data_IF_487980149551
#
_entry.id   IF_487980149551
#
_cell.length_a   1.000
_cell.length_b   1.000
_cell.length_c   1.000
_cell.angle_alpha   90.00
_cell.angle_beta   90.00
_cell.angle_gamma   90.00
#
_symmetry.space_group_name_H-M   'P 1'
#
loop_
_entity.id
_entity.type
_entity.pdbx_description
1 polymer ?
#
# COMPACT_ATOMS: atom_id res chain seq x y z
N UNK A 1 23.60 -3.87 -6.64
CA UNK A 1 22.11 -4.24 -5.51
C UNK A 1 21.99 -6.00 -5.43
N UNK A 2 23.01 -6.78 -6.00
CA UNK A 2 22.91 -8.07 -5.08
C UNK A 2 23.46 -8.60 -4.11
N UNK A 3 24.75 -7.63 -3.17
CA UNK A 3 24.91 -7.76 -2.43
C UNK A 3 24.40 -7.51 -1.32
N UNK A 4 23.58 -6.50 -0.85
CA UNK A 4 22.74 -6.38 0.30
C UNK A 4 21.78 -7.85 0.33
N UNK A 5 21.24 -8.28 -0.17
CA UNK A 5 20.40 -9.60 -0.16
C UNK A 5 21.44 -10.87 0.42
N UNK A 6 22.67 -11.01 -0.25
CA UNK A 6 23.79 -12.26 -0.04
C UNK A 6 23.90 -11.88 1.21
N UNK A 7 24.51 -10.60 1.89
CA UNK A 7 24.74 -10.05 3.24
C UNK A 7 23.19 -10.11 4.55
N UNK A 8 22.07 -10.08 4.06
CA UNK A 8 21.05 -10.55 5.00
C UNK A 8 20.83 -12.11 5.15
N UNK A 9 20.61 -12.89 4.25
CA UNK A 9 20.09 -14.23 3.84
C UNK A 9 20.69 -14.96 5.47
N UNK A 10 22.09 -15.14 5.82
CA UNK A 10 22.05 -15.85 6.82
C UNK A 10 21.52 -15.34 8.28
N UNK A 11 21.04 -13.90 8.12
CA UNK A 11 20.31 -13.38 9.73
C UNK A 11 18.77 -13.93 9.28
N UNK A 12 18.73 -13.91 8.04
CA UNK A 12 17.08 -14.29 7.98
C UNK A 12 17.51 -16.44 8.29
N UNK A 13 17.97 -16.96 7.99
CA UNK A 13 18.18 -18.34 7.88
C UNK A 13 18.55 -18.52 9.70
N UNK A 14 19.24 -17.42 10.40
CA UNK A 14 19.38 -17.72 11.50
C UNK A 14 18.42 -17.21 12.63
N UNK A 15 17.22 -16.84 11.91
CA UNK A 15 15.65 -16.11 12.47
C UNK A 15 15.88 -15.33 13.34
N UNK A 16 16.89 -14.04 12.92
CA UNK A 16 17.17 -12.69 13.84
C UNK A 16 16.30 -12.02 13.34
N UNK A 17 15.14 -12.03 12.97
CA UNK A 17 13.86 -11.23 11.97
C UNK A 17 12.74 -12.31 12.57
N UNK A 18 11.46 -11.06 12.68
CA UNK A 18 10.37 -11.62 12.75
C UNK A 18 9.62 -11.70 11.98
N UNK A 19 9.93 -10.18 10.66
CA UNK A 19 8.93 -10.57 9.73
C UNK A 19 10.32 -9.96 8.16
N UNK A 20 10.10 -10.25 7.43
CA UNK A 20 11.11 -10.39 5.70
C UNK A 20 10.30 -9.77 5.11
N UNK A 21 10.30 -8.84 4.32
CA UNK A 21 9.53 -8.30 3.08
C UNK A 21 10.72 -8.50 2.35
N UNK A 22 9.94 -9.14 1.25
CA UNK A 22 10.43 -9.29 0.16
C UNK A 22 9.45 -9.34 -1.38
N UNK A 23 10.24 -8.67 -2.45
CA UNK A 23 9.27 -8.71 -3.68
C UNK A 23 9.12 -10.25 -4.35
N UNK A 24 7.53 -9.91 -5.34
CA UNK A 24 7.55 -10.88 -6.06
C UNK A 24 8.93 -11.90 -6.76
N UNK A 25 9.60 -11.02 -7.34
CA UNK A 25 10.93 -11.87 -7.96
C UNK A 25 12.08 -12.09 -7.50
N UNK A 26 12.31 -11.61 -6.05
CA UNK A 26 13.01 -12.55 -5.07
C UNK A 26 12.67 -13.35 -4.93
N UNK A 27 11.50 -13.75 -4.16
CA UNK A 27 10.78 -14.83 -3.92
C UNK A 27 10.39 -16.06 -4.64
N UNK A 28 10.11 -15.51 -5.78
CA UNK A 28 9.92 -16.80 -6.75
C UNK A 28 11.11 -16.89 -8.03
N UNK A 29 12.42 -16.64 -7.27
CA UNK A 29 13.73 -16.57 -8.10
C UNK A 29 13.89 -17.72 -8.33
N UNK A 30 13.97 -19.00 -9.29
CA UNK A 30 14.66 -20.24 -9.42
C UNK A 30 15.95 -20.52 -8.89
N UNK A 31 16.08 -21.59 -8.19
CA UNK A 31 17.32 -21.77 -7.89
C UNK A 31 17.80 -20.82 -6.93
N UNK A 32 17.46 -19.80 -6.23
CA UNK A 32 18.16 -18.67 -5.23
C UNK A 32 18.11 -19.14 -3.80
N UNK A 33 18.65 -18.75 -3.39
CA UNK A 33 18.79 -18.38 -2.08
C UNK A 33 17.79 -18.45 -0.67
N UNK A 34 16.52 -18.02 -1.49
CA UNK A 34 15.16 -17.53 -0.62
C UNK A 34 15.07 -18.77 -1.34
N UNK A 35 14.75 -19.49 -2.64
CA UNK A 35 14.08 -20.35 -2.88
C UNK A 35 14.55 -22.13 -1.81
N UNK A 36 16.14 -22.22 -1.70
CA UNK A 36 16.72 -22.82 -0.93
C UNK A 36 16.19 -22.62 0.59
N UNK A 37 16.20 -21.89 1.21
CA UNK A 37 15.84 -21.27 2.20
C UNK A 37 13.94 -21.46 2.55
N UNK A 38 13.26 -21.32 1.86
CA UNK A 38 11.81 -22.19 2.42
C UNK A 38 11.74 -23.52 1.99
N UNK A 39 11.97 -24.44 1.67
CA UNK A 39 12.97 -25.33 1.26
C UNK A 39 13.24 -25.93 2.34
N UNK A 40 13.95 -25.61 3.20
CA UNK A 40 14.42 -26.29 4.42
C UNK A 40 13.98 -26.58 5.52
N UNK A 41 13.42 -27.35 6.23
CA UNK A 41 12.35 -28.14 6.88
C UNK A 41 12.47 -27.18 8.10
N UNK A 42 14.01 -27.30 8.89
CA UNK A 42 13.70 -26.24 9.93
C UNK A 42 13.63 -24.66 9.40
N UNK A 43 13.72 -24.15 8.84
CA UNK A 43 13.56 -23.02 8.54
C UNK A 43 11.67 -22.65 8.44
N UNK A 44 11.57 -23.39 7.60
CA UNK A 44 9.72 -23.50 7.15
C UNK A 44 9.44 -23.90 8.35
N UNK A 45 9.71 -24.57 9.53
CA UNK A 45 9.12 -24.89 11.12
C UNK A 45 8.81 -24.11 11.90
N UNK A 46 9.60 -22.63 11.82
CA UNK A 46 9.69 -21.25 12.20
C UNK A 46 8.63 -20.14 11.73
N UNK A 47 8.07 -20.85 10.37
CA UNK A 47 7.75 -19.69 9.42
C UNK A 47 5.97 -20.20 9.85
N UNK A 48 5.42 -18.88 10.12
CA UNK A 48 3.76 -18.62 10.77
C UNK A 48 3.00 -18.59 9.82
N UNK A 49 3.88 -17.83 8.54
CA UNK A 49 2.50 -17.91 7.25
C UNK A 49 3.38 -16.53 6.36
N UNK A 50 2.51 -16.78 5.14
CA UNK A 50 3.38 -15.68 4.06
C UNK A 50 2.37 -14.78 4.28
N UNK A 51 2.14 -13.11 3.90
CA UNK A 51 1.32 -12.46 3.42
C UNK A 51 2.08 -11.97 2.02
N UNK A 52 0.65 -11.47 1.30
CA UNK A 52 0.60 -11.07 0.00
C UNK A 52 0.18 -9.63 -0.01
N UNK A 53 0.83 -8.57 -0.02
CA UNK A 53 0.35 -7.46 0.11
C UNK A 53 0.38 -6.64 -1.21
N UNK A 54 -0.99 -5.88 -1.39
CA UNK A 54 -1.33 -5.54 -2.68
C UNK A 54 -1.53 -6.82 -3.74
N UNK A 55 -2.56 -7.39 -3.04
CA UNK A 55 -3.01 -8.43 -4.14
C UNK A 55 -3.68 -8.49 -5.11
N UNK A 56 -4.15 -7.31 -5.56
CA UNK A 56 -4.83 -6.50 -6.29
C UNK A 56 -3.45 -6.14 -7.71
N UNK A 57 -2.07 -6.32 -7.48
CA UNK A 57 -1.25 -6.49 -8.59
C UNK A 57 -1.33 -7.97 -9.50
N UNK A 58 -1.77 -8.88 -8.59
CA UNK A 58 -1.75 -10.40 -9.25
C UNK A 58 -2.50 -10.31 -10.58
N UNK A 59 -3.41 -9.36 -10.17
CA UNK A 59 -4.45 -9.00 -11.87
C UNK A 59 -4.09 -7.97 -12.96
N UNK A 60 -3.52 -6.97 -11.82
CA UNK A 60 -3.18 -5.63 -12.64
C UNK A 60 -2.20 -5.33 -13.50
N UNK A 61 -1.49 -6.17 -12.33
CA UNK A 61 0.62 -6.17 -12.69
C UNK A 61 1.08 -7.53 -13.37
N UNK A 62 0.16 -8.75 -12.59
CA UNK A 62 0.57 -9.73 -13.67
C UNK A 62 1.20 -9.87 -15.38
N UNK A 63 0.91 -8.80 -16.01
CA UNK A 63 1.64 -8.26 -16.64
C UNK A 63 3.22 -7.63 -17.11
N UNK A 64 3.51 -7.21 -16.13
CA UNK A 64 4.67 -6.53 -16.26
C UNK A 64 5.54 -7.04 -15.05
N UNK A 65 5.00 -7.59 -14.13
CA UNK A 65 5.83 -8.70 -13.03
C UNK A 65 5.56 -9.74 -12.86
N UNK A 66 5.54 -10.65 -13.80
CA UNK A 66 5.00 -12.01 -14.53
C UNK A 66 5.02 -12.96 -12.90
N UNK A 67 6.00 -12.41 -12.14
CA UNK A 67 6.23 -13.95 -10.25
C UNK A 67 4.74 -13.12 -10.14
N UNK A 68 4.15 -12.34 -10.00
CA UNK A 68 2.67 -12.45 -9.22
C UNK A 68 1.85 -13.63 -9.18
N UNK A 69 2.29 -13.90 -11.19
CA UNK A 69 1.30 -15.29 -10.91
C UNK A 69 2.08 -16.62 -10.79
N UNK A 70 3.46 -16.27 -10.14
CA UNK A 70 3.69 -17.75 -10.08
C UNK A 70 3.50 -17.64 -8.65
N UNK A 71 3.52 -17.23 -7.59
CA UNK A 71 3.15 -17.09 -6.20
C UNK A 71 2.41 -18.29 -5.59
N UNK A 72 1.40 -18.67 -6.45
CA UNK A 72 0.61 -19.94 -6.11
C UNK A 72 1.84 -20.95 -5.89
N UNK A 73 2.87 -21.28 -6.41
CA UNK A 73 4.04 -22.04 -6.47
C UNK A 73 4.25 -22.10 -4.79
N UNK A 74 3.98 -21.18 -4.11
CA UNK A 74 4.60 -21.41 -2.60
C UNK A 74 3.62 -22.19 -1.72
N UNK A 75 2.58 -22.94 -2.47
CA UNK A 75 2.08 -23.69 -1.59
C UNK A 75 2.64 -25.11 -2.02
N UNK A 76 3.27 -25.34 -3.02
CA UNK A 76 4.05 -26.95 -3.36
C UNK A 76 5.19 -26.95 -2.86
N UNK A 77 5.80 -25.91 -2.24
CA UNK A 77 7.04 -25.26 -1.59
C UNK A 77 6.51 -25.57 0.04
N UNK A 78 6.08 -24.58 0.52
CA UNK A 78 6.03 -24.76 2.04
C UNK A 78 4.78 -25.91 2.45
N UNK A 79 5.02 -26.15 3.55
CA UNK A 79 4.80 -26.89 4.37
C UNK A 79 3.19 -26.40 4.74
N UNK A 80 2.02 -27.40 4.73
CA UNK A 80 0.89 -27.12 4.89
C UNK A 80 0.09 -26.41 5.96
N UNK A 81 1.19 -26.53 7.13
CA UNK A 81 1.05 -25.30 8.48
C UNK A 81 1.37 -24.43 8.56
N UNK A 82 1.59 -24.16 6.90
CA UNK A 82 2.16 -22.81 6.97
C UNK A 82 0.75 -21.61 6.19
N UNK A 83 0.36 -20.85 7.00
CA UNK A 83 -0.63 -19.81 6.45
C UNK A 83 -0.33 -18.79 5.26
N UNK A 84 -1.06 -18.58 3.96
CA UNK A 84 -1.11 -17.97 3.35
C UNK A 84 -2.26 -17.03 3.32
N UNK A 85 -1.96 -15.30 3.66
CA UNK A 85 -3.00 -14.13 3.64
C UNK A 85 -2.53 -13.46 2.29
N UNK A 86 -3.64 -12.97 1.87
CA UNK A 86 -3.62 -11.67 0.79
C UNK A 86 -4.60 -10.51 1.54
N UNK A 87 -3.70 -9.48 1.16
CA UNK A 87 -4.09 -8.16 1.89
C UNK A 87 -4.40 -7.51 0.42
N UNK A 88 -5.08 -6.36 0.41
CA UNK A 88 -5.60 -5.43 -0.78
C UNK A 88 -6.70 -4.51 -0.06
N UNK A 89 -6.64 -2.88 -0.64
CA UNK A 89 -7.69 -1.83 -0.55
C UNK A 89 -8.49 -1.84 -1.37
N UNK A 90 -7.82 -2.49 -2.57
CA UNK A 90 -8.83 -1.91 -3.81
C UNK A 90 -8.88 -3.59 -4.97
N UNK A 91 -8.89 -4.86 -4.59
CA UNK A 91 -9.23 -6.11 -4.40
C UNK A 91 -10.81 -6.71 -5.03
N UNK A 92 -11.28 -6.54 -6.58
CA UNK A 92 -12.85 -6.15 -6.62
C UNK A 92 -13.15 -7.56 -6.13
N UNK A 93 -14.51 -8.05 -6.10
CA UNK A 93 -15.16 -9.43 -5.54
C UNK A 93 -15.04 -10.16 -7.17
N UNK A 94 -14.79 -9.57 -7.89
CA UNK A 94 -14.69 -10.34 -9.25
C UNK A 94 -13.03 -10.94 -9.39
N UNK A 95 -12.09 -9.91 -8.87
CA UNK A 95 -10.68 -10.24 -8.95
C UNK A 95 -10.12 -11.39 -7.78
N UNK A 96 -11.14 -10.98 -6.40
CA UNK A 96 -11.04 -11.53 -5.63
C UNK A 96 -11.10 -13.11 -5.79
N UNK A 97 -11.88 -13.82 -6.69
CA UNK A 97 -12.43 -15.53 -6.93
C UNK A 97 -10.80 -15.86 -7.93
N UNK A 98 -10.54 -15.03 -8.78
CA UNK A 98 -9.33 -15.27 -9.68
C UNK A 98 -7.85 -15.28 -8.92
N UNK A 99 -7.66 -14.17 -8.11
CA UNK A 99 -6.60 -14.44 -7.18
C UNK A 99 -6.63 -15.29 -6.23
N UNK A 100 -7.86 -15.82 -5.54
CA UNK A 100 -7.75 -17.01 -4.78
C UNK A 100 -7.45 -17.96 -5.74
N UNK A 101 -8.13 -18.25 -6.84
CA UNK A 101 -7.53 -19.78 -7.58
C UNK A 101 -6.21 -19.15 -8.03
N UNK A 102 -5.53 -19.14 -8.19
CA UNK A 102 -4.20 -18.41 -8.90
C UNK A 102 -3.04 -19.38 -7.70
N UNK A 103 -3.32 -18.68 -6.45
CA UNK A 103 -2.64 -18.61 -5.24
C UNK A 103 -3.10 -19.91 -4.48
N UNK A 104 -3.93 -21.28 -5.49
CA UNK A 104 -4.28 -22.35 -4.83
C UNK A 104 -5.01 -22.27 -3.53
N UNK A 105 -6.06 -21.15 -3.18
CA UNK A 105 -6.84 -20.37 -1.85
C UNK A 105 -8.12 -21.37 -1.80
N UNK A 106 -7.92 -22.85 -1.04
CA UNK A 106 -9.51 -23.38 -0.90
C UNK A 106 -10.64 -23.13 -0.29
N UNK A 107 -11.48 -22.51 -0.94
CA UNK A 107 -13.17 -21.19 -0.57
C UNK A 107 -13.18 -22.16 0.96
N UNK A 108 -13.34 -23.47 1.29
CA UNK A 108 -13.61 -23.99 2.37
C UNK A 108 -13.06 -23.80 3.25
N UNK A 109 -11.63 -23.16 3.61
CA UNK A 109 -10.48 -22.89 4.46
C UNK A 109 -9.98 -21.52 4.25
N UNK A 110 -11.00 -20.76 4.16
CA UNK A 110 -10.58 -19.31 3.89
C UNK A 110 -12.08 -18.56 4.95
N UNK A 111 -11.35 -17.50 4.86
CA UNK A 111 -11.85 -16.41 6.00
C UNK A 111 -11.62 -15.26 5.49
N UNK A 112 -12.56 -14.83 4.74
CA UNK A 112 -13.00 -13.36 4.22
C UNK A 112 -12.91 -12.10 4.71
N UNK A 113 -12.31 -10.94 5.74
CA UNK A 113 -12.85 -10.50 5.70
C UNK A 113 -12.96 -8.79 5.25
N UNK A 114 -13.64 -8.38 5.05
CA UNK A 114 -14.39 -7.22 4.25
C UNK A 114 -14.48 -5.90 5.21
N UNK A 115 -14.02 -4.69 4.75
CA UNK A 115 -14.22 -3.75 5.57
C UNK A 115 -14.59 -2.54 4.97
N UNK A 116 -15.97 -1.50 5.11
CA UNK A 116 -16.03 -0.88 4.06
C UNK A 116 -14.88 0.27 4.03
N UNK A 117 -14.64 0.97 2.84
CA UNK A 117 -14.23 2.04 2.82
C UNK A 117 -14.59 3.92 3.30
N UNK A 118 -15.46 3.42 3.94
CA UNK A 118 -16.84 4.74 4.24
C UNK A 118 -15.85 5.31 5.79
N UNK A 119 -15.54 6.82 5.35
CA UNK A 119 -14.85 7.22 6.68
C UNK A 119 -16.16 8.66 7.20
N UNK A 120 -16.71 8.33 7.90
CA UNK A 120 -17.78 9.17 8.54
C UNK A 120 -17.53 10.39 8.56
N UNK A 121 -16.25 10.67 9.17
CA UNK A 121 -15.25 12.00 9.27
C UNK A 121 -14.74 12.72 8.26
N UNK A 122 -14.72 11.92 6.78
CA UNK A 122 -14.85 12.57 5.32
C UNK A 122 -16.29 13.06 4.67
N UNK A 123 -15.78 14.37 4.42
CA UNK A 123 -17.16 15.44 3.69
C UNK A 123 -16.49 15.12 2.02
N UNK A 124 -17.20 14.63 1.31
CA UNK A 124 -17.38 15.19 -0.12
C UNK A 124 -18.62 16.22 -0.89
N UNK A 125 -17.10 17.06 -1.35
CA UNK A 125 -18.11 18.01 -1.82
C UNK A 125 -17.30 18.36 -3.44
N UNK A 126 -18.26 18.74 -4.33
CA UNK A 126 -18.09 19.12 -5.62
C UNK A 126 -18.57 20.58 -5.90
N UNK A 127 -17.35 21.27 -6.44
CA UNK A 127 -17.75 22.38 -7.00
C UNK A 127 -17.48 22.63 -8.47
N UNK A 128 -18.07 23.58 -9.31
CA UNK A 128 -17.87 24.06 -10.98
C UNK A 128 -16.72 24.89 -10.30
N UNK A 129 -15.59 24.61 -11.53
CA UNK A 129 -14.35 25.74 -11.38
C UNK A 129 -14.97 26.78 -12.75
N UNK A 130 -15.05 28.23 -11.76
CA UNK A 130 -15.32 29.41 -12.69
C UNK A 130 -14.28 30.42 -12.89
N UNK A 131 -13.48 30.24 -12.21
CA UNK A 131 -12.16 31.08 -12.99
C UNK A 131 -10.82 30.43 -13.05
N UNK A 132 -9.82 30.44 -14.06
CA UNK A 132 -9.00 30.53 -14.62
C UNK A 132 -8.33 29.67 -13.95
N UNK A 133 -7.38 28.02 -13.92
CA UNK A 133 -7.29 27.44 -12.82
C UNK A 133 -5.98 27.78 -12.11
N UNK A 134 -5.04 28.61 -13.01
CA UNK A 134 -3.99 29.22 -12.53
C UNK A 134 -4.34 30.36 -11.17
N UNK A 135 -5.24 31.21 -11.62
CA UNK A 135 -5.82 31.75 -10.60
C UNK A 135 -6.29 31.33 -8.89
N UNK A 136 -6.04 29.60 -9.14
CA UNK A 136 -6.82 29.38 -7.54
C UNK A 136 -8.26 29.93 -7.14
N UNK A 137 -8.73 31.35 -7.44
CA UNK A 137 -10.15 32.09 -6.58
C UNK A 137 -10.98 30.96 -6.33
N UNK A 138 -11.13 29.65 -7.33
CA UNK A 138 -12.21 29.08 -6.75
C UNK A 138 -12.08 28.08 -5.22
N UNK A 139 -10.74 28.27 -4.98
CA UNK A 139 -10.73 27.72 -3.81
C UNK A 139 -10.68 28.76 -2.61
N UNK A 140 -11.07 29.94 -2.72
CA UNK A 140 -11.30 31.03 -1.73
C UNK A 140 -12.10 30.58 -0.14
N UNK A 141 -13.01 29.66 -0.85
CA UNK A 141 -14.18 29.01 0.45
C UNK A 141 -13.14 28.43 1.14
N UNK A 142 -12.32 27.95 1.00
CA UNK A 142 -11.31 26.97 2.22
C UNK A 142 -11.04 27.44 3.00
N UNK A 143 -10.86 29.34 3.03
CA UNK A 143 -10.53 30.07 4.04
C UNK A 143 -11.19 31.47 3.77
N UNK A 144 -12.31 31.46 4.71
CA UNK A 144 -12.61 33.02 4.52
C UNK A 144 -11.94 33.95 4.78
N UNK A 145 -12.78 34.80 4.67
CA UNK A 145 -12.08 36.66 4.48
C UNK A 145 -12.62 36.96 6.08
N UNK A 146 -11.42 37.54 6.81
CA UNK A 146 -11.34 37.48 8.46
C UNK A 146 -11.61 36.58 9.41
N UNK A 147 -10.41 35.14 8.33
CA UNK A 147 -10.64 34.18 9.59
C UNK A 147 -9.77 34.32 10.88
N UNK A 148 -9.92 34.00 12.10
CA UNK A 148 -9.62 34.07 13.32
C UNK A 148 -9.23 33.01 14.44
N UNK A 149 -8.15 32.62 14.90
CA UNK A 149 -7.98 31.70 15.89
C UNK A 149 -9.05 31.63 16.33
N UNK A 150 -9.50 30.18 16.34
CA UNK A 150 -10.44 29.42 16.82
C UNK A 150 -11.60 28.76 15.42
N UNK A 151 -11.41 29.42 14.49
CA UNK A 151 -11.83 28.75 13.05
C UNK A 151 -11.02 27.12 13.23
N UNK A 152 -11.72 26.63 12.08
CA UNK A 152 -11.51 25.48 11.75
C UNK A 152 -9.88 25.43 11.62
N UNK A 153 -8.42 24.29 11.24
CA UNK A 153 -7.76 24.24 10.89
C UNK A 153 -7.07 24.12 9.43
N UNK A 154 -6.20 25.05 8.97
CA UNK A 154 -6.47 25.01 7.25
C UNK A 154 -5.87 24.09 6.73
N UNK A 155 -6.40 23.24 5.54
CA UNK A 155 -6.45 22.49 4.54
C UNK A 155 -5.07 22.09 4.54
N UNK A 156 -4.47 20.98 4.24
CA UNK A 156 -3.41 20.73 3.68
C UNK A 156 -3.17 20.80 2.30
N UNK A 157 -2.81 20.69 1.28
CA UNK A 157 -2.60 20.98 -0.17
C UNK A 157 -1.16 19.83 -0.95
N UNK A 158 -1.95 19.34 -2.14
CA UNK A 158 -0.19 19.04 -2.84
C UNK A 158 0.04 20.06 -4.00
N UNK A 159 -0.14 20.94 -4.22
CA UNK A 159 0.09 22.20 -4.72
C UNK A 159 0.51 23.41 -4.20
N UNK A 160 1.77 23.46 -4.10
CA UNK A 160 3.05 24.60 -4.17
C UNK A 160 2.17 25.91 -4.49
N UNK A 161 1.72 26.57 -5.54
CA UNK A 161 1.12 27.28 -6.24
C UNK A 161 -0.65 27.52 -5.56
N UNK A 162 -1.33 26.72 -5.50
CA UNK A 162 -2.60 26.47 -4.78
C UNK A 162 -2.14 26.52 -3.04
N UNK A 163 -0.86 26.46 -2.49
CA UNK A 163 -0.91 26.59 -1.16
C UNK A 163 -0.39 28.47 -0.74
N UNK A 164 0.42 28.92 -2.20
CA UNK A 164 0.85 30.64 -2.03
C UNK A 164 -0.55 31.14 -1.87
N UNK A 165 -1.18 30.86 -2.73
CA UNK A 165 -2.75 31.58 -3.08
C UNK A 165 -3.37 31.68 -1.50
N UNK A 166 -3.52 30.61 -0.75
CA UNK A 166 -4.70 30.32 0.49
C UNK A 166 -3.59 31.10 1.59
N UNK A 167 -2.47 30.79 1.77
CA UNK A 167 -1.26 31.65 2.60
C UNK A 167 -1.97 33.12 2.73
N UNK A 168 -1.55 33.31 1.76
CA UNK A 168 -2.15 35.26 1.54
C UNK A 168 -3.66 35.59 1.83
N UNK A 169 -4.60 34.57 2.24
CA UNK A 169 -5.59 34.75 3.14
C UNK A 169 -5.40 34.55 4.27
N UNK A 170 -4.75 34.18 5.33
CA UNK A 170 -4.29 33.94 6.19
C UNK A 170 -3.75 35.23 6.80
N UNK A 171 -3.92 35.69 8.35
CA UNK A 171 -2.94 36.55 8.91
C UNK A 171 -1.77 36.07 8.34
N UNK A 172 -0.90 37.37 9.38
CA UNK A 172 0.81 37.05 8.70
C UNK A 172 1.68 36.11 9.71
N UNK A 173 1.06 36.56 11.01
CA UNK A 173 1.39 35.03 12.18
C UNK A 173 0.87 33.66 11.91
N UNK A 174 -0.11 33.06 11.06
CA UNK A 174 -0.99 32.34 10.79
C UNK A 174 -0.32 30.75 9.25
N UNK A 175 0.69 32.14 8.14
CA UNK A 175 0.39 31.51 7.07
C UNK A 175 1.27 30.11 7.23
N UNK A 176 2.44 30.20 8.13
CA UNK A 176 2.80 29.16 7.84
C UNK A 176 2.37 27.64 8.54
N UNK A 177 1.31 27.73 8.97
CA UNK A 177 0.26 26.70 9.40
C UNK A 177 -0.67 26.19 7.82
N UNK A 178 -0.28 26.38 6.84
CA UNK A 178 -0.74 25.74 5.77
C UNK A 178 0.41 25.20 5.21
N UNK A 179 0.49 23.70 5.37
CA UNK A 179 1.79 23.06 4.64
C UNK A 179 1.09 22.88 3.35
N UNK A 180 2.06 22.36 2.47
CA UNK A 180 1.80 21.56 1.18
C UNK A 180 3.26 19.94 1.58
N UNK A 181 2.80 18.84 0.83
CA UNK A 181 3.54 17.88 0.82
C UNK A 181 3.94 17.73 -0.89
N UNK A 182 5.07 17.25 -0.69
CA UNK A 182 5.05 16.61 -2.53
C UNK A 182 4.91 14.93 -2.19
N UNK A 183 3.54 14.88 -2.65
CA UNK A 183 3.61 13.25 -2.71
C UNK A 183 4.95 12.80 -3.79
N UNK A 184 5.56 11.79 -3.34
CA UNK A 184 6.33 11.04 -4.57
C UNK A 184 5.85 10.22 -4.73
#
# INVERSE_FOLDING_TARGET
>A
MSYALQAQGWAIKALKYRAVAVSPEQIMKPNSDFEKLLKDPLFASYLVGIIIDEAHCIMEWGEFCPEYRELGRLRYILPATVSIMIASATLTKASLTHTTWLLHMHADKMVTIRRSSDRPNIKIGVRKIKYALNSYCDLAFLIPTGWKDGNPPPPHQNAINATRYLRKRLPPDMQDKIKWFNAV
#
